data_IF_918436245649
#
_entry.id   IF_918436245649
#
_cell.length_a   1.000
_cell.length_b   1.000
_cell.length_c   1.000
_cell.angle_alpha   90.00
_cell.angle_beta   90.00
_cell.angle_gamma   90.00
#
_symmetry.space_group_name_H-M   'P 1'
#
loop_
_entity.id
_entity.type
_entity.pdbx_description
1 polymer ?
#
# COMPACT_ATOMS: atom_id res chain seq x y z
N UNK A 1 -28.61 -22.91 18.58
CA UNK A 1 -28.77 -24.37 17.92
C UNK A 1 -26.76 -24.61 18.68
N UNK A 2 -26.74 -24.53 19.63
CA UNK A 2 -25.07 -25.12 20.38
C UNK A 2 -24.60 -25.96 19.17
N UNK A 3 -23.40 -25.69 19.31
CA UNK A 3 -22.04 -26.81 19.13
C UNK A 3 -20.76 -25.54 18.97
N UNK A 4 -19.79 -25.85 20.59
CA UNK A 4 -19.07 -26.43 20.69
C UNK A 4 -17.56 -25.91 20.22
N UNK A 5 -16.85 -25.60 21.46
CA UNK A 5 -15.50 -25.67 21.66
C UNK A 5 -14.33 -26.70 20.91
N UNK A 6 -13.23 -26.47 19.85
CA UNK A 6 -12.22 -27.32 20.15
C UNK A 6 -11.26 -26.41 20.42
N UNK A 7 -10.30 -26.43 20.96
CA UNK A 7 -8.59 -25.91 21.60
C UNK A 7 -8.25 -26.52 20.86
N UNK A 8 -6.93 -26.25 20.53
CA UNK A 8 -5.81 -27.10 20.27
C UNK A 8 -4.57 -26.32 20.92
N UNK A 9 -3.91 -27.47 22.05
CA UNK A 9 -2.90 -27.06 22.39
C UNK A 9 -1.28 -27.40 21.58
N UNK A 10 -0.51 -26.96 21.27
CA UNK A 10 0.60 -27.06 21.17
C UNK A 10 1.48 -26.80 22.57
N UNK A 11 1.79 -27.54 23.09
CA UNK A 11 3.27 -27.86 23.88
C UNK A 11 4.11 -28.88 23.76
N UNK A 12 5.23 -28.29 22.98
CA UNK A 12 6.42 -29.37 22.73
C UNK A 12 7.32 -28.41 23.46
N UNK A 13 8.28 -28.50 24.83
CA UNK A 13 9.61 -28.74 25.04
C UNK A 13 10.33 -29.44 24.58
N UNK A 14 11.49 -29.40 24.16
CA UNK A 14 12.50 -30.07 24.01
C UNK A 14 13.59 -29.49 24.38
N UNK A 15 14.46 -29.61 25.34
CA UNK A 15 15.42 -29.36 25.88
C UNK A 15 16.63 -30.52 24.96
N UNK A 16 17.72 -29.67 24.99
CA UNK A 16 19.10 -30.19 24.80
C UNK A 16 19.47 -31.19 25.63
N UNK A 17 20.12 -31.97 24.73
CA UNK A 17 21.16 -32.95 24.82
C UNK A 17 22.27 -32.73 23.75
N UNK A 18 23.18 -32.15 24.60
CA UNK A 18 24.61 -32.55 24.26
C UNK A 18 24.96 -33.76 24.64
N UNK A 19 25.31 -34.23 23.81
CA UNK A 19 26.44 -35.99 23.80
C UNK A 19 27.99 -35.73 23.47
N UNK A 20 28.45 -35.66 24.03
CA UNK A 20 29.94 -35.63 24.12
C UNK A 20 30.44 -37.15 23.75
N UNK A 21 31.46 -37.07 23.25
CA UNK A 21 32.59 -38.10 22.50
C UNK A 21 33.15 -37.84 21.52
N UNK A 22 34.56 -37.89 21.38
CA UNK A 22 35.62 -38.50 22.61
C UNK A 22 37.14 -38.68 21.40
N UNK A 23 38.09 -38.42 21.57
CA UNK A 23 39.32 -38.75 21.20
C UNK A 23 40.36 -38.10 21.77
N UNK A 24 41.22 -38.67 22.65
CA UNK A 24 42.46 -38.19 23.45
C UNK A 24 43.66 -38.74 22.95
N UNK A 25 44.52 -37.76 23.45
CA UNK A 25 45.98 -38.48 23.83
C UNK A 25 47.10 -37.99 24.62
N UNK A 26 47.29 -38.28 25.47
CA UNK A 26 47.92 -38.74 26.56
C UNK A 26 49.31 -37.32 26.72
N UNK A 27 49.29 -37.02 28.02
CA UNK A 27 50.67 -37.14 28.80
C UNK A 27 50.56 -37.16 30.60
N UNK A 28 50.97 -37.62 31.28
CA UNK A 28 51.42 -37.58 32.96
C UNK A 28 51.96 -36.16 33.20
N UNK A 29 51.47 -35.86 34.22
CA UNK A 29 52.04 -36.01 35.57
C UNK A 29 51.41 -35.21 36.34
N UNK A 30 51.24 -35.57 38.11
CA UNK A 30 50.58 -35.42 38.81
C UNK A 30 51.03 -34.08 39.91
N UNK A 31 50.05 -33.52 40.18
CA UNK A 31 50.65 -32.78 41.74
C UNK A 31 49.36 -32.51 42.65
N UNK A 32 48.95 -32.00 43.66
CA UNK A 32 47.87 -32.08 44.79
C UNK A 32 47.51 -30.42 45.03
N UNK A 33 46.50 -30.52 45.47
CA UNK A 33 45.22 -29.38 45.28
C UNK A 33 45.93 -27.82 46.12
N UNK A 34 45.56 -26.52 46.14
CA UNK A 34 45.76 -25.48 46.65
C UNK A 34 44.64 -24.84 46.38
N UNK A 35 43.40 -24.67 47.70
CA UNK A 35 41.93 -23.72 47.73
C UNK A 35 43.11 -22.30 48.05
N UNK A 36 42.48 -21.50 47.33
CA UNK A 36 42.38 -19.99 47.27
C UNK A 36 41.77 -19.56 46.23
N UNK A 37 41.15 -18.40 46.35
CA UNK A 37 40.11 -17.72 46.94
C UNK A 37 38.75 -17.67 45.89
N UNK A 38 37.55 -17.27 46.71
CA UNK A 38 36.40 -17.18 46.60
C UNK A 38 36.23 -16.01 45.73
N UNK A 39 35.85 -16.02 44.36
CA UNK A 39 35.70 -14.78 43.81
C UNK A 39 34.56 -14.25 43.72
N UNK A 40 34.10 -12.71 44.05
CA UNK A 40 32.58 -12.82 44.21
C UNK A 40 32.62 -13.13 42.49
N UNK A 41 31.03 -13.75 42.15
CA UNK A 41 30.44 -14.02 41.26
C UNK A 41 29.84 -13.04 40.85
N UNK A 42 29.91 -12.52 40.27
CA UNK A 42 29.23 -10.90 39.12
C UNK A 42 28.69 -11.90 38.26
N UNK A 43 27.70 -13.10 38.23
CA UNK A 43 26.90 -13.45 37.18
C UNK A 43 25.52 -12.83 37.93
N UNK A 44 25.40 -11.52 37.28
CA UNK A 44 24.37 -10.71 36.83
C UNK A 44 24.35 -11.54 35.73
N UNK A 45 23.26 -12.00 35.20
CA UNK A 45 22.80 -12.75 33.96
C UNK A 45 23.13 -10.90 32.85
N UNK A 46 22.94 -10.79 31.23
CA UNK A 46 22.71 -9.99 30.76
C UNK A 46 21.53 -9.39 30.52
N UNK A 47 20.87 -8.48 31.26
CA UNK A 47 20.18 -8.00 30.75
C UNK A 47 19.98 -7.93 29.36
N UNK A 48 18.59 -8.65 28.85
CA UNK A 48 18.51 -8.37 27.55
C UNK A 48 17.75 -7.60 27.62
N UNK A 49 18.23 -6.46 26.39
CA UNK A 49 17.72 -5.30 26.54
C UNK A 49 16.37 -5.78 25.62
N UNK A 50 15.26 -5.26 25.08
CA UNK A 50 14.47 -6.16 24.61
C UNK A 50 14.64 -4.87 23.14
N UNK A 51 14.38 -5.65 22.13
CA UNK A 51 14.61 -4.77 20.93
C UNK A 51 13.43 -3.47 20.62
N UNK A 52 13.15 -2.08 20.41
CA UNK A 52 12.73 -1.47 20.79
C UNK A 52 12.11 -0.86 18.85
N UNK A 53 13.49 -1.57 17.99
CA UNK A 53 12.88 -1.50 16.47
C UNK A 53 12.61 -2.50 15.85
N UNK A 54 12.45 -2.48 15.53
CA UNK A 54 12.04 -4.32 14.74
C UNK A 54 11.14 -3.79 13.39
N UNK A 55 10.60 -4.53 12.56
CA UNK A 55 10.42 -4.89 11.29
C UNK A 55 11.20 -5.71 10.19
N UNK A 56 10.18 -5.68 8.96
CA UNK A 56 10.87 -6.95 7.98
C UNK A 56 10.47 -6.22 6.73
N UNK A 57 11.75 -5.98 5.69
CA UNK A 57 11.61 -5.20 4.71
C UNK A 57 11.25 -6.66 3.40
N UNK A 58 9.96 -5.84 2.48
CA UNK A 58 9.39 -6.64 1.34
C UNK A 58 10.21 -6.05 0.24
N UNK A 59 9.81 -6.33 -0.68
CA UNK A 59 9.71 -5.68 -2.05
C UNK A 59 7.90 -6.06 -2.53
N UNK A 60 6.95 -5.25 -3.34
CA UNK A 60 5.75 -5.42 -3.39
C UNK A 60 5.33 -5.33 -4.68
N UNK A 61 4.94 -6.20 -5.68
CA UNK A 61 4.28 -5.93 -6.72
C UNK A 61 2.64 -6.11 -7.03
N UNK A 62 1.88 -5.63 -8.54
CA UNK A 62 0.65 -6.70 -8.41
C UNK A 62 1.16 -8.34 -8.71
N UNK A 63 2.21 -8.91 -8.57
CA UNK A 63 2.15 -10.35 -8.53
C UNK A 63 2.60 -11.16 -7.46
N UNK A 64 2.63 -10.02 -6.47
CA UNK A 64 3.15 -10.71 -4.76
C UNK A 64 3.97 -9.45 -4.31
N UNK A 65 4.51 -10.25 -3.62
CA UNK A 65 5.85 -9.59 -2.18
C UNK A 65 6.73 -10.87 -1.76
N UNK A 66 8.29 -10.49 -2.08
CA UNK A 66 9.28 -11.38 -1.40
C UNK A 66 10.18 -10.24 -0.43
N UNK A 67 10.81 -10.98 0.24
CA UNK A 67 11.48 -10.42 1.03
C UNK A 67 13.25 -9.54 0.76
N UNK A 68 12.96 -8.69 1.15
CA UNK A 68 14.42 -7.80 0.48
C UNK A 68 15.63 -7.41 1.69
N UNK A 69 17.06 -6.94 1.23
CA UNK A 69 17.68 -7.00 2.09
C UNK A 69 17.74 -5.72 2.08
N UNK A 70 17.50 -4.61 3.09
CA UNK A 70 17.75 -3.05 2.92
C UNK A 70 18.54 -2.35 4.12
N UNK A 71 19.24 -1.07 3.34
CA UNK A 71 20.07 -0.60 4.31
C UNK A 71 18.63 0.25 5.48
N UNK A 72 19.27 0.32 6.79
CA UNK A 72 18.78 1.11 8.17
C UNK A 72 19.44 2.36 8.60
N UNK A 73 19.27 3.37 8.44
CA UNK A 73 20.38 4.53 8.29
C UNK A 73 19.13 5.44 9.92
N UNK A 74 20.24 5.37 10.98
CA UNK A 74 19.86 5.75 11.81
C UNK A 74 20.50 7.71 11.77
N UNK A 75 19.62 8.39 12.34
CA UNK A 75 19.83 10.03 12.31
C UNK A 75 19.23 10.66 13.64
N UNK A 76 20.16 11.52 13.99
CA UNK A 76 20.08 12.40 15.26
C UNK A 76 18.76 13.34 14.54
N UNK A 77 18.70 14.15 15.76
CA UNK A 77 17.13 15.26 15.80
C UNK A 77 17.34 16.03 14.69
N UNK A 78 18.75 16.57 14.45
CA UNK A 78 19.50 17.73 13.27
C UNK A 78 19.67 17.01 11.89
N UNK A 79 19.22 15.71 11.62
CA UNK A 79 19.46 14.92 10.78
C UNK A 79 20.70 14.47 10.69
N UNK A 80 21.75 14.92 11.18
CA UNK A 80 23.16 13.94 11.04
C UNK A 80 23.30 12.20 11.23
N UNK A 81 23.88 11.51 10.10
CA UNK A 81 23.98 10.42 10.55
C UNK A 81 24.61 10.15 11.50
N UNK A 82 23.90 8.82 11.93
CA UNK A 82 24.48 8.19 13.54
C UNK A 82 25.22 6.89 13.10
N UNK A 83 25.36 5.68 12.65
CA UNK A 83 24.94 4.56 12.09
C UNK A 83 24.37 3.99 11.12
N UNK A 84 24.64 2.97 10.39
CA UNK A 84 23.57 2.14 9.10
C UNK A 84 23.84 0.87 9.98
N UNK A 85 22.59 0.05 9.83
CA UNK A 85 22.65 -1.50 9.48
C UNK A 85 21.80 -1.81 8.60
N UNK A 86 22.20 -3.77 7.81
CA UNK A 86 21.26 -3.82 6.88
C UNK A 86 20.22 -4.99 7.78
N UNK A 87 19.06 -4.99 7.33
CA UNK A 87 18.36 -6.18 7.33
C UNK A 87 18.41 -7.60 6.60
N UNK A 88 18.21 -8.32 7.96
CA UNK A 88 18.62 -9.98 7.20
C UNK A 88 18.54 -10.17 5.72
N UNK A 89 18.88 -11.76 5.43
CA UNK A 89 18.25 -11.85 3.94
C UNK A 89 16.82 -12.30 3.77
N UNK A 90 16.02 -12.53 5.26
CA UNK A 90 14.69 -12.11 5.16
C UNK A 90 14.36 -11.38 5.26
N UNK A 91 14.80 -10.68 5.36
CA UNK A 91 14.11 -8.68 5.34
C UNK A 91 14.15 -8.52 7.06
N UNK A 92 14.93 -9.27 7.93
CA UNK A 92 14.12 -9.12 8.97
C UNK A 92 15.21 -8.13 9.68
N UNK A 93 14.60 -7.38 10.95
CA UNK A 93 15.51 -6.52 11.98
C UNK A 93 15.03 -6.34 13.00
N UNK A 94 15.89 -6.75 13.90
CA UNK A 94 15.12 -6.66 15.95
C UNK A 94 16.55 -6.04 16.27
N UNK A 95 16.57 -5.14 16.98
CA UNK A 95 17.79 -3.86 17.34
C UNK A 95 17.06 -3.37 18.32
N UNK A 96 18.31 -2.76 19.24
CA UNK A 96 18.20 -1.17 19.69
C UNK A 96 18.42 0.07 19.41
N UNK A 97 17.59 0.92 19.06
CA UNK A 97 18.04 2.11 18.40
C UNK A 97 18.94 2.89 19.11
N UNK A 98 19.98 3.03 18.54
CA UNK A 98 21.72 4.00 18.86
C UNK A 98 21.54 4.62 19.80
N UNK A 99 22.00 5.50 20.67
CA UNK A 99 22.23 6.31 21.20
C UNK A 99 22.10 7.88 20.93
N UNK A 100 20.93 8.49 20.69
CA UNK A 100 20.30 9.95 20.25
C UNK A 100 19.72 9.69 18.83
N UNK A 101 19.22 8.51 18.29
CA UNK A 101 18.43 7.88 17.28
C UNK A 101 16.74 8.89 17.41
N UNK A 102 16.79 9.91 16.50
CA UNK A 102 15.30 10.65 16.06
C UNK A 102 14.52 10.43 15.08
N UNK A 103 15.32 9.68 13.96
CA UNK A 103 14.90 9.31 12.96
C UNK A 103 15.48 8.24 12.25
N UNK A 104 14.69 7.79 11.41
CA UNK A 104 15.24 5.98 10.44
C UNK A 104 14.82 5.92 8.98
N UNK A 105 15.69 5.92 8.27
CA UNK A 105 15.46 5.76 7.14
C UNK A 105 15.53 4.54 6.50
N UNK A 106 14.62 3.99 5.89
CA UNK A 106 15.12 2.38 5.31
C UNK A 106 15.06 2.86 3.54
N UNK A 107 16.25 2.18 3.45
CA UNK A 107 16.70 2.84 1.60
C UNK A 107 16.91 0.90 1.07
N UNK A 108 16.47 1.37 0.09
CA UNK A 108 16.55 -0.21 -0.82
C UNK A 108 17.04 0.60 -2.51
N UNK A 109 18.17 -0.48 -3.03
CA UNK A 109 18.57 -0.13 -4.10
C UNK A 109 18.13 -1.53 -5.00
N UNK A 110 17.80 -1.23 -6.25
CA UNK A 110 17.26 -2.13 -7.09
C UNK A 110 17.79 -1.73 -8.48
N UNK A 111 17.87 -2.48 -9.35
CA UNK A 111 18.00 -2.60 -10.90
C UNK A 111 17.00 -3.60 -11.33
N UNK A 112 16.02 -3.03 -12.24
CA UNK A 112 15.36 -3.40 -13.09
C UNK A 112 15.70 -4.53 -14.31
N UNK A 113 15.05 -5.40 -14.34
CA UNK A 113 15.30 -6.10 -15.79
C UNK A 113 16.24 -5.77 -17.30
N UNK A 114 15.80 -4.32 -17.23
CA UNK A 114 16.40 -3.65 -18.18
C UNK A 114 17.39 -2.94 -17.66
N UNK A 115 17.92 -2.95 -16.66
CA UNK A 115 19.45 -2.30 -16.43
C UNK A 115 19.12 -0.82 -15.57
N UNK A 116 17.70 -0.42 -15.36
CA UNK A 116 17.74 0.98 -14.80
C UNK A 116 17.96 0.86 -12.94
N UNK A 117 19.07 1.67 -13.08
CA UNK A 117 18.78 1.43 -11.37
C UNK A 117 17.63 2.48 -10.61
N UNK A 118 16.97 2.13 -9.62
CA UNK A 118 16.59 2.74 -9.07
C UNK A 118 16.69 2.51 -7.13
N UNK A 119 16.30 3.70 -6.22
CA UNK A 119 16.37 3.95 -5.35
C UNK A 119 15.39 4.40 -4.66
N UNK A 120 15.15 3.30 -3.67
CA UNK A 120 13.35 3.98 -2.75
C UNK A 120 14.36 4.32 -1.04
N UNK A 121 13.83 5.22 -0.52
CA UNK A 121 13.99 6.09 0.79
C UNK A 121 12.38 5.99 1.25
N UNK A 122 12.80 5.74 2.45
CA UNK A 122 11.32 5.76 3.25
C UNK A 122 11.91 6.40 4.45
N UNK A 123 11.64 7.41 5.10
CA UNK A 123 12.17 8.15 6.55
C UNK A 123 10.98 7.84 7.52
N UNK A 124 11.38 7.65 8.25
CA UNK A 124 10.25 7.67 9.51
C UNK A 124 10.69 8.70 10.85
N UNK A 125 9.99 9.55 11.09
CA UNK A 125 10.46 10.61 11.94
C UNK A 125 10.41 10.41 13.24
N UNK A 126 10.84 11.30 14.28
CA UNK A 126 10.58 10.90 15.52
C UNK A 126 10.35 9.32 16.23
N UNK A 127 11.19 8.39 15.77
CA UNK A 127 11.25 7.30 16.69
C UNK A 127 12.04 6.76 17.85
N UNK A 128 12.55 8.14 19.00
CA UNK A 128 13.24 7.96 19.84
C UNK A 128 12.59 7.37 20.83
N UNK A 129 11.15 7.01 20.83
CA UNK A 129 10.34 5.78 21.80
C UNK A 129 10.33 4.70 21.14
N UNK A 130 11.49 4.10 19.98
CA UNK A 130 10.94 3.09 19.34
C UNK A 130 9.89 2.81 18.25
N UNK A 131 9.85 2.13 17.72
CA UNK A 131 8.89 1.98 16.47
C UNK A 131 9.44 0.31 16.12
N UNK A 132 7.76 -0.58 15.70
CA UNK A 132 7.64 -1.70 15.86
C UNK A 132 6.39 -1.85 15.10
N UNK A 133 6.75 -2.17 13.79
CA UNK A 133 6.26 -2.65 12.69
C UNK A 133 6.12 -4.05 12.12
N UNK A 134 5.09 -5.13 11.81
CA UNK A 134 5.39 -6.55 11.31
C UNK A 134 6.74 -6.52 10.08
N UNK A 135 5.82 -5.33 9.09
CA UNK A 135 6.46 -5.31 7.80
C UNK A 135 6.14 -4.12 6.96
N UNK A 136 7.25 -4.07 6.29
CA UNK A 136 7.49 -2.68 6.03
C UNK A 136 7.93 -3.25 3.80
N UNK A 137 6.99 -2.42 3.37
CA UNK A 137 6.91 -2.67 1.40
C UNK A 137 7.74 -1.52 1.08
N UNK A 138 8.93 -1.82 0.06
CA UNK A 138 9.44 -0.79 -1.02
C UNK A 138 8.20 -1.38 -2.16
N UNK A 139 7.98 -0.69 -3.73
CA UNK A 139 7.29 -0.60 -4.33
C UNK A 139 7.69 -0.79 -5.14
N UNK A 140 7.31 -2.18 -5.88
CA UNK A 140 7.91 -2.60 -7.19
C UNK A 140 6.93 -2.31 -8.53
N UNK A 141 7.50 -1.61 -9.69
CA UNK A 141 6.72 -1.52 -10.46
C UNK A 141 6.52 -2.17 -11.89
N UNK A 142 7.02 -3.31 -11.61
CA UNK A 142 7.22 -4.48 -12.85
C UNK A 142 6.38 -5.09 -13.21
N UNK A 143 5.77 -4.83 -14.09
CA UNK A 143 4.43 -5.31 -14.33
C UNK A 143 4.25 -7.16 -14.84
N UNK A 144 2.77 -7.67 -13.99
CA UNK A 144 2.81 -8.83 -14.30
C UNK A 144 2.81 -9.15 -15.92
N UNK A 145 2.99 -10.47 -15.98
CA UNK A 145 2.99 -10.85 -17.29
C UNK A 145 1.39 -11.35 -17.14
N UNK A 146 0.73 -11.52 -18.70
CA UNK A 146 -0.22 -11.58 -19.02
C UNK A 146 -0.72 -13.26 -19.17
N UNK A 147 -1.90 -13.89 -18.70
CA UNK A 147 -2.57 -15.01 -19.72
C UNK A 147 -3.10 -14.59 -20.54
N UNK A 148 -3.06 -15.23 -21.77
CA UNK A 148 -3.89 -15.29 -22.75
C UNK A 148 -5.17 -16.22 -22.46
N UNK A 149 -6.32 -15.81 -22.47
CA UNK A 149 -7.74 -16.45 -21.83
C UNK A 149 -8.42 -16.36 -23.37
N UNK A 150 -9.11 -17.55 -23.12
CA UNK A 150 -9.73 -17.57 -24.68
C UNK A 150 -11.26 -17.86 -24.20
N UNK A 151 -12.42 -16.82 -24.08
CA UNK A 151 -13.90 -17.36 -23.04
C UNK A 151 -14.22 -18.19 -24.54
N UNK A 152 -15.09 -19.53 -24.29
CA UNK A 152 -16.08 -19.49 -25.38
C UNK A 152 -17.45 -19.11 -24.54
N UNK A 153 -18.45 -18.92 -25.47
CA UNK A 153 -19.41 -17.92 -25.03
C UNK A 153 -20.71 -18.87 -25.48
N UNK A 154 -20.04 -19.93 -26.65
CA UNK A 154 -21.55 -20.33 -26.95
C UNK A 154 -22.78 -21.14 -26.01
N UNK A 155 -22.33 -21.53 -25.04
CA UNK A 155 -23.51 -21.89 -24.24
C UNK A 155 -24.11 -20.41 -23.79
N UNK A 156 -23.34 -19.94 -23.16
CA UNK A 156 -23.75 -18.58 -22.45
C UNK A 156 -24.78 -18.31 -23.29
N UNK A 157 -24.28 -17.65 -24.76
CA UNK A 157 -25.34 -17.28 -25.58
C UNK A 157 -26.46 -17.95 -26.07
N UNK A 158 -26.80 -19.09 -26.00
CA UNK A 158 -27.70 -20.22 -26.00
C UNK A 158 -28.60 -19.94 -24.94
N UNK A 159 -28.35 -19.61 -23.81
CA UNK A 159 -28.90 -19.44 -22.81
C UNK A 159 -29.40 -18.36 -22.09
N UNK A 160 -28.71 -17.23 -22.35
CA UNK A 160 -29.17 -15.91 -22.25
C UNK A 160 -28.97 -14.56 -23.05
N UNK A 161 -29.46 -15.00 -24.47
CA UNK A 161 -29.06 -14.29 -25.84
C UNK A 161 -29.12 -12.80 -25.76
N UNK A 162 -30.37 -12.15 -25.06
CA UNK A 162 -31.04 -10.91 -25.03
C UNK A 162 -30.12 -10.23 -23.59
N UNK A 163 -28.63 -10.96 -22.93
CA UNK A 163 -28.19 -10.25 -21.95
C UNK A 163 -26.85 -9.39 -22.36
N UNK A 164 -26.48 -8.30 -21.44
CA UNK A 164 -25.27 -8.41 -22.11
C UNK A 164 -24.01 -8.83 -21.23
N UNK A 165 -22.77 -8.83 -21.39
CA UNK A 165 -21.65 -9.57 -20.60
C UNK A 165 -20.44 -8.56 -20.42
N UNK A 166 -20.17 -8.87 -19.42
CA UNK A 166 -19.43 -7.72 -19.02
C UNK A 166 -18.07 -8.23 -18.79
N UNK A 167 -16.66 -8.02 -18.94
CA UNK A 167 -15.27 -8.33 -18.38
C UNK A 167 -14.69 -9.36 -18.88
N UNK A 168 -15.06 -10.16 -20.02
CA UNK A 168 -14.71 -10.95 -20.88
C UNK A 168 -13.82 -10.09 -21.90
N UNK A 169 -14.61 -8.29 -22.45
CA UNK A 169 -13.49 -7.42 -23.31
C UNK A 169 -13.67 -6.47 -22.87
N UNK A 170 -12.77 -5.50 -23.25
CA UNK A 170 -12.73 -4.12 -23.08
C UNK A 170 -14.10 -3.60 -22.93
N UNK A 171 -14.90 -3.62 -23.91
CA UNK A 171 -16.11 -2.97 -23.85
C UNK A 171 -17.29 -4.55 -23.45
N UNK A 172 -18.25 -3.91 -23.12
CA UNK A 172 -19.63 -4.51 -22.91
C UNK A 172 -19.79 -5.17 -24.27
N UNK A 173 -20.54 -6.62 -24.13
CA UNK A 173 -20.95 -7.29 -25.25
C UNK A 173 -22.56 -7.68 -25.25
N UNK A 174 -23.44 -7.73 -25.92
CA UNK A 174 -24.68 -8.05 -26.30
C UNK A 174 -24.39 -9.63 -26.71
N UNK A 175 -24.70 -10.56 -26.17
CA UNK A 175 -24.46 -12.04 -26.10
C UNK A 175 -25.02 -12.37 -27.71
N UNK A 176 -26.17 -11.85 -28.03
CA UNK A 176 -26.60 -12.43 -29.43
C UNK A 176 -25.90 -11.79 -30.48
N UNK A 177 -25.48 -10.52 -30.21
CA UNK A 177 -24.19 -10.22 -31.29
C UNK A 177 -22.83 -10.74 -31.09
N UNK A 178 -22.36 -11.11 -30.22
CA UNK A 178 -20.93 -12.16 -29.57
C UNK A 178 -20.45 -12.87 -30.48
N UNK A 179 -19.43 -12.60 -30.87
CA UNK A 179 -18.68 -13.92 -31.42
C UNK A 179 -18.56 -15.10 -30.36
N UNK A 180 -19.28 -16.40 -31.02
CA UNK A 180 -18.63 -18.02 -30.48
C UNK A 180 -17.18 -17.68 -29.35
N UNK A 181 -16.18 -17.31 -29.91
CA UNK A 181 -15.09 -16.93 -29.16
C UNK A 181 -14.38 -15.68 -28.93
N UNK A 182 -14.15 -15.38 -27.92
CA UNK A 182 -13.37 -14.10 -27.04
C UNK A 182 -11.88 -14.53 -26.60
N UNK A 183 -10.68 -13.30 -27.51
CA UNK A 183 -9.43 -13.95 -26.43
C UNK A 183 -9.03 -12.30 -26.30
N UNK A 184 -8.77 -12.61 -24.49
CA UNK A 184 -8.30 -11.86 -23.88
C UNK A 184 -6.68 -11.93 -23.13
N UNK A 185 -5.63 -10.56 -23.05
CA UNK A 185 -4.88 -11.00 -21.81
C UNK A 185 -5.52 -10.66 -20.81
N UNK A 186 -5.19 -10.73 -19.59
CA UNK A 186 -5.68 -10.90 -17.84
C UNK A 186 -4.16 -11.07 -17.30
N UNK A 187 -3.94 -9.59 -16.42
CA UNK A 187 -3.13 -9.64 -15.78
C UNK A 187 -3.16 -10.67 -14.19
N UNK A 188 -4.54 -10.53 -14.11
CA UNK A 188 -5.40 -11.06 -12.98
C UNK A 188 -5.08 -12.70 -12.72
N UNK A 189 -4.81 -13.46 -11.68
CA UNK A 189 -5.42 -14.53 -11.71
C UNK A 189 -6.76 -15.17 -11.18
N UNK A 190 -7.94 -13.65 -11.10
CA UNK A 190 -9.27 -14.44 -10.77
C UNK A 190 -9.78 -12.88 -11.97
N UNK A 191 -10.67 -13.06 -12.54
CA UNK A 191 -12.18 -12.32 -13.26
C UNK A 191 -12.91 -12.21 -12.76
N UNK A 192 -13.73 -11.45 -11.99
CA UNK A 192 -15.26 -11.38 -12.25
C UNK A 192 -15.70 -11.00 -13.83
N UNK A 193 -16.97 -11.81 -14.25
CA UNK A 193 -17.71 -11.96 -15.30
C UNK A 193 -19.21 -11.99 -14.75
N UNK A 194 -19.62 -11.33 -15.59
CA UNK A 194 -21.34 -11.31 -14.88
C UNK A 194 -21.66 -10.46 -16.14
N UNK A 195 -23.60 -11.05 -16.03
CA UNK A 195 -24.42 -11.21 -17.46
C UNK A 195 -25.11 -9.59 -17.00
N UNK A 196 -26.03 -8.82 -17.43
CA UNK A 196 -27.13 -8.10 -17.06
C UNK A 196 -28.25 -8.40 -18.76
N UNK A 197 -29.03 -8.15 -17.79
CA UNK A 197 -30.75 -8.27 -18.20
C UNK A 197 -31.47 -7.19 -17.74
N UNK A 198 -32.25 -7.22 -18.49
CA UNK A 198 -33.33 -5.63 -18.11
C UNK A 198 -33.67 -6.07 -16.65
N UNK A 199 -33.84 -7.11 -15.99
CA UNK A 199 -34.39 -7.17 -14.77
C UNK A 199 -32.64 -8.11 -13.68
N UNK A 200 -32.17 -8.61 -14.13
CA UNK A 200 -31.03 -9.24 -13.31
C UNK A 200 -29.73 -8.72 -13.78
N UNK A 201 -29.66 -9.05 -12.66
CA UNK A 201 -27.29 -9.40 -12.30
C UNK A 201 -26.99 -10.61 -12.01
N UNK A 202 -25.84 -11.42 -13.04
CA UNK A 202 -25.58 -12.23 -12.53
C UNK A 202 -24.00 -12.96 -12.49
N UNK A 203 -23.31 -12.96 -11.82
CA UNK A 203 -22.06 -12.95 -11.83
C UNK A 203 -21.39 -14.40 -11.18
N UNK A 204 -20.20 -14.21 -11.80
CA UNK A 204 -19.03 -15.33 -11.19
C UNK A 204 -17.76 -14.75 -11.30
N UNK A 205 -17.03 -15.24 -10.07
CA UNK A 205 -15.45 -15.28 -10.41
C UNK A 205 -15.05 -16.14 -11.19
N UNK A 206 -13.95 -16.59 -11.92
CA UNK A 206 -13.67 -17.01 -13.09
C UNK A 206 -11.80 -17.41 -12.65
N UNK A 207 -11.25 -18.72 -12.81
CA UNK A 207 -9.56 -18.22 -12.39
C UNK A 207 -9.11 -18.47 -13.81
N UNK A 208 -8.32 -16.81 -13.93
CA UNK A 208 -7.55 -16.67 -15.41
C UNK A 208 -6.20 -16.74 -15.07
N UNK A 209 -5.56 -17.34 -13.94
CA UNK A 209 -4.01 -17.85 -13.58
C UNK A 209 -3.53 -18.68 -14.41
N UNK A 210 -3.82 -19.31 -15.53
CA UNK A 210 -2.87 -19.83 -16.38
C UNK A 210 -3.78 -19.92 -17.85
N UNK A 211 -3.13 -19.49 -18.70
CA UNK A 211 -3.35 -20.25 -20.80
C UNK A 211 -4.35 -20.68 -20.64
N UNK A 212 -5.65 -20.63 -21.10
CA UNK A 212 -6.69 -21.40 -21.08
C UNK A 212 -8.21 -20.75 -22.06
N UNK A 213 -8.79 -21.86 -22.23
CA UNK A 213 -10.56 -21.72 -22.87
C UNK A 213 -11.35 -22.30 -21.71
N UNK A 214 -11.96 -21.28 -21.56
CA UNK A 214 -13.16 -20.99 -20.50
C UNK A 214 -14.52 -21.14 -21.17
N UNK A 215 -15.14 -21.74 -20.99
CA UNK A 215 -16.87 -21.96 -21.30
C UNK A 215 -17.43 -21.32 -20.43
N UNK A 216 -17.47 -20.85 -21.11
CA UNK A 216 -18.80 -19.73 -20.24
C UNK A 216 -20.41 -19.93 -20.19
N UNK A 217 -21.63 -20.75 -19.18
CA UNK A 217 -22.36 -20.70 -19.34
C UNK A 217 -23.25 -20.05 -18.24
N UNK A 218 -24.64 -19.78 -17.62
CA UNK A 218 -25.03 -19.69 -16.68
C UNK A 218 -24.90 -20.18 -15.54
N UNK A 219 -24.39 -21.31 -15.54
CA UNK A 219 -24.21 -22.39 -14.49
C UNK A 219 -23.40 -22.01 -13.60
N UNK A 220 -22.15 -21.23 -14.50
CA UNK A 220 -20.98 -20.21 -13.61
C UNK A 220 -21.48 -19.10 -13.01
N UNK A 221 -22.45 -18.40 -13.26
CA UNK A 221 -22.83 -16.67 -12.94
C UNK A 221 -24.03 -17.07 -11.77
N UNK A 222 -23.59 -17.66 -10.76
CA UNK A 222 -24.41 -17.92 -9.69
C UNK A 222 -24.78 -16.69 -8.78
N UNK A 223 -24.02 -15.65 -8.42
CA UNK A 223 -24.12 -14.71 -7.51
C UNK A 223 -25.41 -13.60 -8.30
N UNK A 224 -25.88 -13.02 -7.37
CA UNK A 224 -27.20 -11.83 -8.10
C UNK A 224 -26.41 -11.17 -8.14
N UNK A 225 -26.60 -10.05 -8.54
CA UNK A 225 -25.84 -8.37 -8.66
C UNK A 225 -26.61 -7.24 -7.81
N UNK A 226 -26.03 -6.62 -7.29
CA UNK A 226 -27.53 -5.58 -6.45
C UNK A 226 -26.62 -4.24 -7.06
N UNK A 227 -27.44 -3.50 -7.72
CA UNK A 227 -26.76 -2.14 -8.10
C UNK A 227 -26.64 -1.23 -7.04
N UNK A 228 -25.43 -0.29 -7.07
CA UNK A 228 -24.92 0.94 -6.26
C UNK A 228 -26.10 1.87 -6.27
N UNK A 229 -26.31 1.94 -5.12
CA UNK A 229 -27.27 3.26 -5.08
C UNK A 229 -26.78 4.51 -5.39
N UNK A 230 -26.87 5.34 -6.24
CA UNK A 230 -26.56 7.02 -6.15
C UNK A 230 -27.70 7.81 -6.38
N UNK A 231 -28.76 7.34 -6.04
CA UNK A 231 -29.70 8.42 -6.30
C UNK A 231 -30.02 9.51 -5.96
N UNK A 232 -29.43 9.65 -4.51
CA UNK A 232 -29.24 11.03 -3.11
C UNK A 232 -27.65 11.50 -3.39
N UNK A 233 -27.04 11.24 -4.49
CA UNK A 233 -25.87 11.67 -4.39
C UNK A 233 -25.85 12.96 -5.65
N UNK A 234 -25.39 14.03 -5.03
CA UNK A 234 -25.02 15.08 -6.20
C UNK A 234 -23.66 14.89 -6.47
N UNK A 235 -22.71 15.15 -7.57
CA UNK A 235 -21.17 14.95 -8.14
C UNK A 235 -20.90 16.22 -8.57
N UNK A 236 -19.87 16.65 -8.75
CA UNK A 236 -19.13 17.73 -9.09
C UNK A 236 -19.03 17.11 -10.66
N UNK A 237 -19.56 18.68 -11.62
CA UNK A 237 -19.23 18.20 -13.31
C UNK A 237 -18.18 17.86 -13.59
N UNK A 238 -17.08 18.20 -12.70
CA UNK A 238 -15.63 17.80 -12.66
C UNK A 238 -14.98 16.21 -12.30
N UNK A 239 -15.53 15.91 -11.47
CA UNK A 239 -15.42 14.37 -10.72
C UNK A 239 -15.57 13.11 -12.09
N UNK A 240 -14.66 12.03 -11.54
CA UNK A 240 -14.88 10.98 -12.18
C UNK A 240 -15.05 9.80 -11.04
N UNK A 241 -15.92 9.07 -11.27
CA UNK A 241 -16.44 8.21 -10.51
C UNK A 241 -15.65 6.71 -10.86
N UNK A 242 -15.12 6.30 -9.54
CA UNK A 242 -14.03 4.85 -10.23
C UNK A 242 -14.91 3.85 -9.16
N UNK A 243 -14.81 2.91 -9.88
CA UNK A 243 -16.12 1.80 -9.09
C UNK A 243 -15.17 0.61 -8.92
N UNK A 244 -14.38 0.04 -7.90
CA UNK A 244 -13.28 -1.75 -7.67
C UNK A 244 -13.80 -2.25 -6.90
N UNK A 245 -13.80 -3.89 -7.53
CA UNK A 245 -14.40 -4.96 -6.56
C UNK A 245 -12.85 -5.48 -6.91
N UNK A 246 -12.80 -6.26 -5.53
CA UNK A 246 -11.94 -7.03 -5.22
C UNK A 246 -11.88 -8.73 -4.46
N UNK A 247 -10.89 -9.36 -4.62
CA UNK A 247 -10.78 -10.59 -3.93
C UNK A 247 -9.37 -10.72 -3.48
N UNK A 248 -9.79 -10.59 -2.15
CA UNK A 248 -7.84 -10.72 -1.90
C UNK A 248 -7.23 -9.29 -2.77
N UNK A 249 -6.17 -9.64 -3.14
CA UNK A 249 -5.24 -8.70 -3.52
C UNK A 249 -5.32 -8.91 -5.30
N UNK A 250 -6.72 -9.13 -5.33
CA UNK A 250 -6.75 -9.35 -7.32
C UNK A 250 -8.06 -8.52 -7.46
N UNK A 251 -7.25 -7.07 -7.90
CA UNK A 251 -8.65 -6.54 -8.79
C UNK A 251 -9.60 -7.43 -9.82
N UNK A 252 -10.83 -7.71 -9.20
CA UNK A 252 -11.69 -8.55 -10.49
C UNK A 252 -12.52 -7.63 -11.25
N UNK A 253 -13.07 -6.65 -10.43
CA UNK A 253 -13.17 -5.54 -11.73
C UNK A 253 -13.50 -4.00 -11.17
N UNK A 254 -13.36 -3.11 -12.55
CA UNK A 254 -12.70 -1.92 -11.90
C UNK A 254 -13.34 -1.17 -13.11
N UNK A 255 -14.24 0.19 -13.09
CA UNK A 255 -14.59 0.72 -13.81
C UNK A 255 -14.72 2.28 -13.79
N UNK A 256 -14.42 2.94 -14.35
CA UNK A 256 -13.95 4.49 -14.48
C UNK A 256 -15.46 4.98 -15.16
N UNK A 257 -16.01 6.06 -14.49
CA UNK A 257 -17.31 6.80 -15.34
C UNK A 257 -17.20 8.11 -14.98
N UNK A 258 -17.48 8.96 -16.03
CA UNK A 258 -17.38 10.53 -15.34
C UNK A 258 -18.84 10.51 -14.88
N UNK A 259 -19.53 11.76 -14.10
CA UNK A 259 -20.24 12.36 -14.02
C UNK A 259 -21.24 12.68 -15.27
N UNK A 260 -20.77 13.19 -16.33
CA UNK A 260 -21.16 13.69 -17.75
C UNK A 260 -22.03 12.42 -18.44
N UNK A 261 -21.21 11.29 -18.04
CA UNK A 261 -21.88 10.05 -19.00
C UNK A 261 -22.94 9.23 -17.76
N UNK A 262 -22.50 9.61 -16.49
CA UNK A 262 -23.46 8.80 -15.77
C UNK A 262 -25.09 9.52 -15.63
N UNK A 263 -25.15 10.45 -15.36
CA UNK A 263 -26.07 11.27 -15.64
C UNK A 263 -26.84 11.71 -16.90
N UNK A 264 -26.16 10.89 -18.20
CA UNK A 264 -26.98 10.32 -19.38
C UNK A 264 -27.58 9.13 -18.86
N UNK A 265 -29.04 9.30 -19.49
CA UNK A 265 -29.85 8.18 -19.19
C UNK A 265 -29.52 6.66 -19.36
N UNK A 266 -28.86 6.57 -20.70
CA UNK A 266 -28.54 5.34 -21.55
C UNK A 266 -27.08 5.24 -20.76
N UNK A 267 -26.90 5.58 -20.19
CA UNK A 267 -25.62 5.03 -18.79
C UNK A 267 -25.93 4.64 -17.89
N UNK A 268 -27.04 5.60 -16.89
CA UNK A 268 -27.90 5.29 -15.54
C UNK A 268 -28.07 4.04 -15.97
N UNK A 269 -28.66 3.62 -16.95
CA UNK A 269 -29.59 2.22 -16.79
C UNK A 269 -28.91 1.25 -17.43
N UNK A 270 -26.84 1.68 -17.70
CA UNK A 270 -26.36 0.66 -18.38
C UNK A 270 -24.69 0.48 -17.58
N UNK A 271 -25.04 0.98 -16.22
CA UNK A 271 -23.82 1.27 -15.71
C UNK A 271 -23.26 0.30 -14.90
N UNK A 272 -22.20 -0.14 -14.71
CA UNK A 272 -21.44 -1.43 -14.33
C UNK A 272 -21.42 -1.58 -12.74
N UNK A 273 -22.02 -0.78 -12.19
CA UNK A 273 -21.34 -0.47 -10.47
C UNK A 273 -22.42 -1.56 -9.95
N UNK A 274 -21.77 -2.56 -9.99
CA UNK A 274 -22.47 -3.90 -9.35
C UNK A 274 -21.60 -4.67 -8.58
N UNK A 275 -22.48 -4.78 -7.15
CA UNK A 275 -22.00 -5.88 -5.90
C UNK A 275 -22.43 -6.84 -6.23
N UNK A 276 -21.58 -8.04 -6.15
CA UNK A 276 -21.94 -9.31 -5.45
C UNK A 276 -21.19 -9.93 -4.00
N UNK A 277 -22.30 -9.96 -3.75
CA UNK A 277 -22.19 -10.35 -2.38
C UNK A 277 -21.70 -11.71 -1.50
N UNK A 278 -22.27 -12.72 -3.01
CA UNK A 278 -21.99 -14.18 -2.49
C UNK A 278 -20.47 -14.44 -3.25
N UNK A 279 -20.15 -13.60 -3.76
CA UNK A 279 -18.43 -13.60 -4.07
C UNK A 279 -17.55 -13.19 -3.19
N UNK A 280 -18.08 -12.28 -1.80
CA UNK A 280 -16.93 -12.48 -1.39
C UNK A 280 -15.94 -10.87 -1.60
N UNK A 281 -16.74 -10.30 -2.51
CA UNK A 281 -15.80 -8.89 -2.89
C UNK A 281 -15.79 -8.23 -2.33
N UNK A 282 -14.86 -7.31 -1.69
CA UNK A 282 -15.06 -6.22 -1.25
C UNK A 282 -15.17 -4.56 -2.39
N UNK A 283 -16.19 -4.06 -2.52
CA UNK A 283 -16.42 -2.99 -3.22
C UNK A 283 -16.12 -1.54 -2.99
N UNK A 284 -14.93 -0.86 -3.33
CA UNK A 284 -14.92 0.39 -3.83
C UNK A 284 -15.83 1.67 -4.29
N UNK A 285 -16.41 2.63 -3.89
CA UNK A 285 -16.32 3.46 -4.72
C UNK A 285 -15.34 5.01 -4.39
N UNK A 286 -14.82 5.55 -5.37
CA UNK A 286 -14.13 6.77 -5.16
C UNK A 286 -14.49 8.14 -6.17
N UNK A 287 -14.05 8.92 -5.74
CA UNK A 287 -14.74 9.95 -6.48
C UNK A 287 -13.11 10.72 -6.70
N UNK A 288 -12.40 11.21 -8.11
CA UNK A 288 -11.31 11.59 -7.99
C UNK A 288 -11.67 13.03 -9.26
N UNK A 289 -11.45 14.12 -8.52
CA UNK A 289 -11.35 15.58 -9.11
C UNK A 289 -9.74 15.98 -9.67
N UNK A 290 -9.41 15.82 -10.69
CA UNK A 290 -8.26 16.90 -11.06
C UNK A 290 -8.27 18.36 -10.81
N UNK A 291 -7.61 19.04 -10.43
CA UNK A 291 -7.93 20.60 -10.57
C UNK A 291 -6.31 21.31 -10.66
N UNK A 292 -6.23 21.89 -11.71
CA UNK A 292 -5.27 22.47 -12.06
C UNK A 292 -5.46 23.67 -11.85
N UNK A 293 -4.58 24.13 -10.61
CA UNK A 293 -4.64 25.26 -10.01
C UNK A 293 -3.03 26.07 -10.14
N UNK A 294 -3.08 27.65 -10.59
CA UNK A 294 -1.74 28.64 -10.87
C UNK A 294 -2.04 29.16 -9.25
N UNK A 295 -1.07 29.14 -8.64
CA UNK A 295 -0.91 29.91 -7.22
C UNK A 295 -0.12 31.73 -7.42
N UNK A 296 0.99 31.30 -8.47
CA UNK A 296 1.68 32.75 -8.77
C UNK A 296 1.56 32.37 -10.57
N UNK A 297 2.12 33.30 -10.98
CA UNK A 297 2.59 33.71 -12.13
C UNK A 297 4.00 32.88 -12.78
N UNK A 298 4.70 32.29 -11.48
CA UNK A 298 5.63 31.32 -11.88
C UNK A 298 5.15 29.91 -10.96
N UNK A 299 4.15 29.61 -10.22
CA UNK A 299 3.80 28.32 -9.28
C UNK A 299 2.58 27.76 -10.04
N UNK A 300 2.77 26.53 -10.76
CA UNK A 300 1.55 26.00 -11.48
C UNK A 300 1.68 24.45 -10.64
N UNK A 301 0.39 24.08 -10.64
CA UNK A 301 0.61 22.69 -9.78
C UNK A 301 -0.62 22.14 -10.29
N UNK A 302 -0.63 21.08 -10.31
CA UNK A 302 -1.69 19.79 -10.54
C UNK A 302 -2.36 19.49 -9.30
N UNK A 303 -3.35 19.14 -9.04
CA UNK A 303 -3.98 18.56 -7.44
C UNK A 303 -4.94 17.80 -8.06
N UNK A 304 -4.51 16.59 -7.42
CA UNK A 304 -6.01 16.01 -6.92
C UNK A 304 -6.36 15.11 -5.28
N UNK A 305 -8.07 15.83 -6.38
CA UNK A 305 -8.65 14.97 -4.66
C UNK A 305 -9.40 13.94 -5.22
N UNK A 306 -9.71 13.04 -3.93
CA UNK A 306 -9.99 11.98 -4.06
C UNK A 306 -10.69 12.07 -2.35
N UNK A 307 -11.99 10.91 -2.29
CA UNK A 307 -12.38 10.85 -1.77
C UNK A 307 -12.98 9.37 -2.38
N UNK A 308 -13.01 7.94 -0.97
CA UNK A 308 -13.52 6.95 -1.14
C UNK A 308 -14.20 6.37 -0.18
N UNK A 309 -15.25 5.58 -0.16
CA UNK A 309 -16.00 4.66 0.43
C UNK A 309 -15.65 3.28 0.14
N UNK A 310 -15.63 2.61 1.03
CA UNK A 310 -16.55 1.36 0.97
C UNK A 310 -18.29 1.12 0.81
N UNK A 311 -17.98 0.93 -0.14
CA UNK A 311 -19.52 0.15 -0.71
C UNK A 311 -20.57 -0.71 0.31
N UNK A 312 -21.66 -0.79 0.84
CA UNK A 312 -21.70 -1.77 1.82
C UNK A 312 -22.88 -2.63 0.88
N UNK A 313 -23.12 -3.70 1.41
CA UNK A 313 -23.86 -5.15 0.80
C UNK A 313 -24.86 -4.93 0.27
N UNK A 314 -26.27 -3.59 0.57
CA UNK A 314 -26.93 -3.34 -0.03
C UNK A 314 -26.63 -2.18 -1.21
N UNK A 315 -25.56 -2.00 -1.30
CA UNK A 315 -25.06 -1.16 -2.47
C UNK A 315 -25.55 0.57 -2.30
N UNK A 316 -25.24 0.37 -1.36
CA UNK A 316 -25.30 1.89 -0.39
C UNK A 316 -23.73 2.61 0.18
N UNK A 317 -23.77 3.72 -0.48
CA UNK A 317 -22.05 4.17 -0.11
C UNK A 317 -22.46 5.21 0.96
N UNK A 318 -21.17 5.76 1.58
CA UNK A 318 -21.38 6.74 2.71
C UNK A 318 -20.90 7.85 2.35
N UNK A 319 -21.26 9.59 2.86
CA UNK A 319 -20.91 10.41 2.47
C UNK A 319 -19.09 10.46 2.12
N UNK A 320 -19.34 10.74 0.62
CA UNK A 320 -17.99 11.00 0.07
C UNK A 320 -17.66 12.66 -0.15
N UNK A 321 -16.61 13.12 1.02
CA UNK A 321 -16.13 14.53 1.03
C UNK A 321 -15.08 14.31 1.00
N UNK A 322 -14.28 15.24 -0.12
CA UNK A 322 -13.15 15.56 -0.51
C UNK A 322 -12.38 16.71 0.90
N UNK A 323 -11.26 16.92 0.69
CA UNK A 323 -10.74 18.02 1.58
C UNK A 323 -11.09 18.82 0.42
N UNK A 324 -11.45 20.25 1.21
CA UNK A 324 -11.52 21.49 0.29
C UNK A 324 -10.17 22.16 0.31
N UNK A 325 -10.69 22.80 -0.79
CA UNK A 325 -9.44 23.32 -1.30
C UNK A 325 -9.90 25.15 -0.97
N UNK A 326 -8.87 25.44 0.12
CA UNK A 326 -9.62 27.01 0.74
C UNK A 326 -8.36 27.80 0.95
N UNK A 327 -8.61 29.44 1.10
CA UNK A 327 -7.01 29.88 1.26
C UNK A 327 -6.16 29.44 2.64
N UNK A 328 -6.52 28.64 3.58
CA UNK A 328 -6.01 28.00 4.63
C UNK A 328 -4.88 26.87 3.79
N UNK A 329 -5.63 26.10 2.92
CA UNK A 329 -4.49 24.60 2.42
C UNK A 329 -3.97 25.42 1.37
N UNK A 330 -4.13 26.38 0.40
CA UNK A 330 -3.47 27.09 -0.09
C UNK A 330 -2.06 27.88 0.66
N UNK A 331 -2.56 28.77 1.93
CA UNK A 331 -1.52 29.13 2.24
C UNK A 331 -0.14 28.16 3.09
N UNK A 332 -0.48 27.42 3.72
CA UNK A 332 -0.06 25.81 3.98
C UNK A 332 0.86 25.62 3.33
N UNK A 333 0.77 25.42 1.50
CA UNK A 333 0.99 24.94 0.88
C UNK A 333 2.33 25.92 -0.18
N UNK A 334 2.43 26.99 0.61
CA UNK A 334 3.03 28.20 -0.36
C UNK A 334 3.96 28.40 0.68
N UNK A 335 3.91 28.15 2.21
CA UNK A 335 4.16 28.29 3.15
C UNK A 335 5.70 27.07 2.93
N UNK A 336 4.94 25.33 2.69
CA UNK A 336 5.95 24.61 2.73
C UNK A 336 6.78 24.91 1.49
N UNK A 337 6.34 25.48 0.38
CA UNK A 337 7.60 24.90 -0.67
C UNK A 337 8.25 26.34 -0.60
N UNK A 338 7.92 27.67 0.06
CA UNK A 338 9.30 29.05 0.67
C UNK A 338 10.19 27.70 1.45
N UNK A 339 9.70 27.27 2.02
CA UNK A 339 10.39 26.78 3.05
C UNK A 339 11.50 25.86 2.02
N UNK A 340 11.07 25.21 1.27
CA UNK A 340 12.26 23.86 0.51
C UNK A 340 13.42 24.77 -0.18
N UNK A 341 13.23 26.32 -0.26
CA UNK A 341 13.69 27.08 -1.14
C UNK A 341 14.71 27.88 -0.03
N UNK A 342 14.49 27.60 1.27
CA UNK A 342 15.27 28.44 2.21
C UNK A 342 16.68 27.92 2.47
N UNK A 343 17.84 28.95 2.45
CA UNK A 343 18.87 28.14 3.06
C UNK A 343 19.41 27.45 4.32
N UNK A 344 18.60 27.67 5.52
CA UNK A 344 18.48 26.56 6.56
C UNK A 344 18.76 24.95 6.55
N UNK A 345 18.06 24.96 4.91
CA UNK A 345 18.06 23.22 4.72
C UNK A 345 17.24 22.57 5.87
N UNK A 346 16.24 23.15 6.35
CA UNK A 346 15.09 23.06 7.16
C UNK A 346 13.56 22.82 6.09
N UNK A 347 12.79 22.24 5.93
CA UNK A 347 11.50 22.04 5.81
C UNK A 347 10.66 21.89 6.84
N UNK A 348 9.80 23.52 6.61
CA UNK A 348 8.81 23.05 7.32
C UNK A 348 7.21 22.64 7.11
N UNK A 349 6.79 21.92 8.02
CA UNK A 349 5.22 21.43 7.56
C UNK A 349 4.01 22.13 8.75
N UNK A 350 3.25 22.19 8.39
CA UNK A 350 1.81 22.56 9.41
C UNK A 350 0.54 22.69 8.51
N UNK A 351 0.02 21.44 9.04
CA UNK A 351 -1.63 21.07 7.36
C UNK A 351 -2.39 21.21 8.90
N UNK A 352 -2.20 21.88 10.04
CA UNK A 352 -3.02 21.64 11.34
C UNK A 352 -4.70 22.34 11.00
N UNK A 353 -4.41 23.39 10.17
CA UNK A 353 -4.99 24.28 10.25
C UNK A 353 -6.62 23.41 8.66
N UNK A 354 -5.75 23.10 8.25
CA UNK A 354 -6.11 23.03 6.98
C UNK A 354 -7.79 21.93 6.83
N UNK A 355 -8.02 20.77 7.53
CA UNK A 355 -8.99 19.71 7.82
C UNK A 355 -8.49 19.13 8.98
N UNK A 356 -9.54 19.44 9.89
CA UNK A 356 -9.31 18.52 10.60
C UNK A 356 -9.86 16.81 10.75
N UNK A 357 -10.01 16.44 9.75
CA UNK A 357 -9.90 15.22 9.53
C UNK A 357 -8.54 14.44 8.84
N UNK A 358 -7.71 15.22 8.83
CA UNK A 358 -5.93 14.99 7.88
C UNK A 358 -5.24 14.57 9.08
N UNK A 359 -5.05 13.47 9.02
CA UNK A 359 -4.69 12.43 10.21
C UNK A 359 -2.89 11.69 9.75
N UNK A 360 -2.45 12.40 8.24
CA UNK A 360 -1.43 11.92 7.40
C UNK A 360 -1.07 12.67 6.81
N UNK A 361 0.24 13.07 6.28
CA UNK A 361 1.10 13.76 5.47
C UNK A 361 1.55 12.71 4.90
N UNK A 362 2.02 12.83 4.06
CA UNK A 362 3.23 12.10 3.10
C UNK A 362 3.51 13.16 2.44
N UNK A 363 5.20 13.55 2.17
CA UNK A 363 5.70 14.15 1.96
C UNK A 363 7.00 13.36 0.57
N UNK A 364 6.45 13.25 -1.11
CA UNK A 364 7.55 12.01 -1.94
C UNK A 364 8.52 12.89 -2.44
N UNK A 365 9.59 13.23 -2.81
CA UNK A 365 10.76 13.71 -3.23
C UNK A 365 11.05 12.57 -4.27
N UNK A 366 11.07 13.09 -5.59
CA UNK A 366 11.03 12.09 -7.11
C UNK A 366 12.36 12.94 -7.61
N UNK A 367 13.29 12.15 -7.83
CA UNK A 367 14.00 12.57 -9.27
C UNK A 367 15.18 11.75 -9.85
N UNK A 368 16.08 11.99 -10.57
CA UNK A 368 16.75 11.33 -11.93
C UNK A 368 18.23 11.62 -11.87
N UNK A 369 18.98 10.93 -11.44
CA UNK A 369 20.57 10.87 -12.08
C UNK A 369 21.24 9.49 -12.23
N UNK A 370 22.62 10.03 -13.07
CA UNK A 370 23.39 8.46 -13.46
C UNK A 370 23.92 7.50 -12.44
N UNK A 371 24.22 7.97 -10.95
CA UNK A 371 24.59 7.28 -10.38
C UNK A 371 23.83 6.20 -9.21
N UNK A 372 22.70 7.24 -9.49
CA UNK A 372 21.04 6.29 -8.88
C UNK A 372 19.89 5.58 -9.58
N UNK A 373 20.33 6.65 -10.48
CA UNK A 373 19.19 6.19 -11.19
C UNK A 373 17.86 6.84 -10.76
N UNK A 374 16.55 6.56 -10.85
CA UNK A 374 15.38 6.69 -10.09
C UNK A 374 15.09 6.55 -9.01
N UNK A 375 15.15 7.87 -8.19
CA UNK A 375 14.73 8.40 -6.95
C UNK A 375 13.82 8.34 -6.32
N UNK A 376 13.22 7.91 -5.27
CA UNK A 376 12.08 7.88 -4.97
C UNK A 376 11.74 8.01 -3.66
N UNK A 377 11.75 9.20 -3.15
CA UNK A 377 12.14 9.34 -0.86
C UNK A 377 10.69 9.94 -0.20
N UNK A 378 10.09 9.07 0.33
CA UNK A 378 9.41 9.28 1.23
C UNK A 378 9.17 9.53 2.46
N UNK A 379 8.58 10.41 2.76
CA UNK A 379 8.27 10.70 4.32
C UNK A 379 7.19 10.81 4.85
N UNK A 380 6.89 9.84 6.35
CA UNK A 380 5.60 10.32 6.62
C UNK A 380 5.42 11.02 7.73
N UNK A 381 4.36 12.18 8.29
CA UNK A 381 4.17 12.85 9.46
C UNK A 381 2.87 12.85 9.36
N UNK A 382 2.07 13.05 10.20
CA UNK A 382 0.68 14.01 10.95
C UNK A 382 0.83 15.25 10.67
N UNK A 383 1.09 16.10 9.67
CA UNK A 383 1.46 17.23 8.94
C UNK A 383 1.50 18.76 10.19
N UNK A 384 2.55 18.46 11.24
CA UNK A 384 2.88 19.41 11.93
C UNK A 384 4.39 18.91 12.13
N UNK A 385 5.28 19.60 11.36
CA UNK A 385 6.58 18.99 11.32
C UNK A 385 7.77 20.08 11.00
N UNK A 386 9.09 19.53 11.38
CA UNK A 386 10.12 20.23 11.06
C UNK A 386 10.77 19.19 10.26
N UNK A 387 11.22 18.87 8.97
CA UNK A 387 12.19 18.08 8.02
C UNK A 387 13.59 18.34 8.25
N UNK A 388 14.27 18.24 8.89
CA UNK A 388 15.75 18.60 8.94
C UNK A 388 16.44 18.00 7.66
N UNK A 389 17.66 18.04 7.65
CA UNK A 389 18.72 17.77 6.27
C UNK A 389 19.25 16.53 6.56
N UNK A 390 18.41 15.24 6.12
CA UNK A 390 19.03 14.12 6.68
C UNK A 390 20.38 14.10 6.14
N UNK A 391 21.42 13.73 6.51
CA UNK A 391 22.63 12.65 5.63
C UNK A 391 22.55 11.10 6.11
N UNK A 392 22.51 10.88 4.87
CA UNK A 392 23.32 9.68 4.64
C UNK A 392 24.33 8.61 4.72
N UNK A 393 25.51 9.20 5.38
CA UNK A 393 26.66 9.11 4.87
C UNK A 393 27.06 8.24 3.57
N UNK A 394 27.83 7.12 3.73
CA UNK A 394 28.34 6.36 2.46
C UNK A 394 26.69 5.55 1.75
N UNK A 395 25.38 5.49 2.31
CA UNK A 395 24.70 4.08 1.78
C UNK A 395 23.73 5.48 0.47
N UNK A 396 23.92 6.79 0.70
CA UNK A 396 23.30 7.18 -0.38
C UNK A 396 24.07 8.73 -0.80
N UNK A 397 24.28 8.62 -2.34
CA UNK A 397 25.28 9.59 -2.54
C UNK A 397 24.81 10.83 -2.53
N UNK A 398 25.34 11.77 -1.81
CA UNK A 398 24.82 13.18 -2.10
C UNK A 398 24.83 14.03 -3.61
N UNK A 399 23.63 13.98 -4.35
CA UNK A 399 23.94 14.80 -5.54
C UNK A 399 22.59 15.67 -5.61
N UNK A 400 22.95 17.09 -6.31
CA UNK A 400 22.09 18.06 -6.51
C UNK A 400 21.29 17.78 -7.58
N UNK A 401 19.44 17.59 -6.81
CA UNK A 401 18.61 16.82 -8.58
C UNK A 401 18.96 18.13 -8.66
N UNK A 402 18.56 17.78 -10.55
CA UNK A 402 18.32 18.49 -11.56
C UNK A 402 16.85 18.91 -12.14
N UNK A 403 16.16 17.70 -11.78
CA UNK A 403 14.53 17.42 -11.91
C UNK A 403 13.91 16.95 -10.71
N UNK A 404 14.08 17.49 -9.40
CA UNK A 404 13.29 17.48 -8.39
C UNK A 404 11.72 17.78 -8.82
N UNK A 405 10.97 16.98 -8.31
CA UNK A 405 9.62 16.22 -8.53
C UNK A 405 9.20 16.32 -6.86
N UNK A 406 8.79 17.16 -6.28
CA UNK A 406 7.78 17.04 -4.83
C UNK A 406 6.27 16.72 -4.91
N UNK A 407 6.22 15.60 -4.09
CA UNK A 407 4.21 15.54 -3.94
C UNK A 407 4.27 15.28 -2.75
N UNK A 408 2.99 16.37 -2.24
CA UNK A 408 2.89 16.32 -0.94
C UNK A 408 0.98 15.62 -1.45
N UNK A 409 1.09 15.06 -0.45
CA UNK A 409 -0.42 14.41 0.15
C UNK A 409 -0.87 14.63 1.59
N UNK A 410 -1.91 14.83 1.72
CA UNK A 410 -2.77 15.16 2.89
C UNK A 410 -4.22 14.19 2.80
N UNK A 411 -4.19 12.78 3.94
CA UNK A 411 -4.83 12.33 3.47
C UNK A 411 -5.68 12.32 5.30
N UNK A 412 -6.95 12.12 4.81
CA UNK A 412 -7.82 11.95 6.25
C UNK A 412 -8.40 10.26 6.29
N UNK A 413 -7.71 9.86 6.85
CA UNK A 413 -7.95 8.08 7.11
C UNK A 413 -9.15 7.77 8.01
N UNK A 414 -9.78 6.65 8.01
CA UNK A 414 -10.84 6.70 9.29
C UNK A 414 -10.62 5.90 10.05
N UNK A 415 -9.78 6.40 11.07
CA UNK A 415 -9.23 6.46 12.17
C UNK A 415 -9.34 7.08 13.70
N UNK A 416 -9.45 6.48 14.83
CA UNK A 416 -9.22 6.98 15.67
C UNK A 416 -7.77 6.76 16.43
N UNK A 417 -6.84 6.54 16.13
CA UNK A 417 -5.86 6.14 16.33
C UNK A 417 -5.12 7.18 16.64
N UNK A 418 -3.87 7.50 17.92
CA UNK A 418 -2.36 8.28 17.61
C UNK A 418 -1.41 8.19 16.17
N UNK A 419 -0.60 9.07 15.93
CA UNK A 419 -0.15 9.48 14.96
C UNK A 419 0.71 7.94 14.56
N UNK A 420 1.70 7.29 15.56
CA UNK A 420 2.41 6.62 15.71
C UNK A 420 1.70 4.77 15.46
N UNK A 421 0.35 4.91 16.23
CA UNK A 421 -0.20 3.67 15.88
C UNK A 421 -1.11 3.94 14.49
N UNK A 422 -1.31 4.73 14.08
CA UNK A 422 -1.73 5.10 12.18
C UNK A 422 -0.65 5.04 11.86
N UNK A 423 0.42 5.27 11.87
CA UNK A 423 1.58 5.26 10.75
C UNK A 423 1.93 3.77 10.87
N UNK A 424 1.90 2.92 11.98
CA UNK A 424 1.98 1.70 12.02
C UNK A 424 0.88 0.78 11.03
N UNK A 425 -0.14 0.87 11.37
CA UNK A 425 -1.25 0.49 10.69
C UNK A 425 -1.52 0.50 9.39
N UNK A 426 -1.16 2.22 9.01
CA UNK A 426 -0.74 2.43 7.12
C UNK A 426 0.37 1.79 6.88
N UNK A 427 1.24 1.39 7.03
CA UNK A 427 2.52 0.87 6.62
C UNK A 427 1.88 -0.80 6.44
N UNK A 428 1.31 -1.12 7.31
CA UNK A 428 1.03 -3.09 7.10
C UNK A 428 -0.08 -2.80 6.10
N UNK A 429 -1.38 -1.97 6.08
CA UNK A 429 -2.40 -1.71 4.90
C UNK A 429 -1.23 -1.66 3.39
N UNK A 430 0.02 -1.08 3.65
CA UNK A 430 -0.07 -0.91 2.34
C UNK A 430 0.94 -2.63 1.34
N UNK A 431 0.86 -3.89 2.27
CA UNK A 431 1.13 -4.58 2.02
C UNK A 431 0.68 -5.73 0.98
N UNK A 432 -0.64 -5.65 1.36
CA UNK A 432 -1.62 -6.38 0.98
C UNK A 432 -2.76 -5.96 0.44
N UNK A 433 -3.76 -6.11 -0.37
CA UNK A 433 -5.26 -5.64 -0.17
C UNK A 433 -5.96 -6.27 1.15
N UNK A 434 -5.68 -7.24 1.41
CA UNK A 434 -6.55 -8.07 2.61
C UNK A 434 -6.31 -7.60 3.82
N UNK A 435 -4.90 -6.58 4.05
CA UNK A 435 -4.28 -5.88 5.32
C UNK A 435 -5.13 -5.11 5.38
N UNK A 436 -5.35 -3.99 4.15
CA UNK A 436 -5.63 -2.51 3.48
C UNK A 436 -7.60 -2.63 3.79
N UNK A 437 -8.17 -4.10 3.69
CA UNK A 437 -9.33 -4.02 4.61
C UNK A 437 -9.28 -4.03 5.75
N UNK A 438 -8.45 -4.96 6.02
CA UNK A 438 -8.67 -5.52 7.87
C UNK A 438 -8.57 -4.04 8.29
N UNK A 439 -7.30 -3.32 7.99
CA UNK A 439 -7.32 -2.05 8.51
C UNK A 439 -8.53 -0.98 8.80
N UNK A 440 -9.57 -0.98 7.67
CA UNK A 440 -10.30 0.01 7.53
C UNK A 440 -10.30 1.41 7.56
N UNK A 441 -9.04 1.74 7.65
CA UNK A 441 -7.95 3.16 7.36
C UNK A 441 -8.57 4.04 6.27
N UNK A 442 -9.03 2.96 5.16
CA UNK A 442 -9.50 3.35 3.47
C UNK A 442 -10.95 3.75 3.56
N UNK A 443 -12.18 2.85 4.49
CA UNK A 443 -13.29 2.96 4.74
C UNK A 443 -13.73 4.33 4.74
N UNK A 444 -14.32 5.37 4.04
CA UNK A 444 -14.17 6.99 4.07
C UNK A 444 -13.19 7.71 4.34
N UNK A 445 -11.89 7.51 3.66
CA UNK A 445 -11.05 8.42 3.38
C UNK A 445 -11.51 9.57 2.45
N UNK A 446 -10.29 10.52 2.79
CA UNK A 446 -9.82 11.44 1.51
C UNK A 446 -8.19 11.77 1.53
N UNK A 447 -8.39 12.11 0.24
CA UNK A 447 -7.30 12.56 0.08
C UNK A 447 -6.91 13.66 -0.88
N UNK A 448 -5.85 14.49 -0.48
CA UNK A 448 -5.40 15.97 -1.75
C UNK A 448 -4.02 15.57 -1.43
N UNK A 449 -4.00 15.44 -3.23
CA UNK A 449 -2.52 15.33 -3.65
C UNK A 449 -1.86 16.56 -4.56
N UNK A 450 -0.68 17.23 -4.46
CA UNK A 450 -0.45 18.20 -5.33
C UNK A 450 1.04 17.44 -5.48
N UNK A 451 1.55 17.91 -6.99
CA UNK A 451 2.52 17.76 -7.50
C UNK A 451 3.26 19.30 -7.62
N UNK A 452 4.63 19.19 -7.25
CA UNK A 452 5.39 20.55 -7.83
C UNK A 452 6.47 19.62 -8.57
N UNK A 453 7.18 20.70 -9.27
CA UNK A 453 8.40 20.81 -10.05
C UNK A 453 9.67 21.78 -9.79
N UNK A 454 10.29 21.44 -9.79
CA UNK A 454 11.61 22.29 -9.36
C UNK A 454 12.59 22.43 -10.82
#
# INVERSE_FOLDING_TARGET
>A
MNLKKNGILIAILSAIHLTGCGGGSDSNSSQQPAQVADRPSTDTPPVSVEPNFSLTTYKSSACGSEPVVADIVYHSIDGRFISTEKTSPSGEIASTLPENTQHVSLVYNTMSENGEKQLQIQTLLNVSEGFKIDTFSFNDKEPCGCSAIKYDLTTLKAQTPNSTVFNVAPTPITLSEAQTQLSTCSTQAQTLVFTQSETDYQGGVLDTSKAATITLSDQQLTASGILVDLNDRQFDDQETIHFSSYLGNDEVHSVIVNQAAYTHPSYKDKNQLVIFNDLETVNYLSLNRPHHTQLTDDLSFTSYFTAMSRVSDQGKVSELAHIQLNDVLTSAYESFINSLNDETQTTVLDFSAVDHRVNLVTVNYAWDNDLQGKVNWQIITDGEETIPHLLFGDVVTDVEPNNLSVTLSLSALNTEHTFDDLRATYLNSMISFEKRVESKLFDNMANYSLTHKL
#
